data_IF_268046694006
#
_entry.id   IF_268046694006
#
_cell.length_a   1.000
_cell.length_b   1.000
_cell.length_c   1.000
_cell.angle_alpha   90.00
_cell.angle_beta   90.00
_cell.angle_gamma   90.00
#
_symmetry.space_group_name_H-M   'P 1'
#
loop_
_entity.id
_entity.type
_entity.pdbx_description
1 polymer ?
#
# COMPACT_ATOMS: atom_id res chain seq x y z
N UNK A 1 -26.68 12.39 57.63
CA UNK A 1 -27.18 11.23 56.04
C UNK A 1 -27.72 12.83 55.19
N UNK A 2 -26.50 13.04 54.21
CA UNK A 2 -26.78 13.76 52.67
C UNK A 2 -27.97 13.00 51.57
N UNK A 3 -28.22 14.01 50.62
CA UNK A 3 -28.76 13.61 49.89
C UNK A 3 -27.31 12.28 49.02
N UNK A 4 -28.69 11.02 48.40
CA UNK A 4 -27.37 10.24 47.39
C UNK A 4 -27.01 11.45 46.56
N UNK A 5 -25.62 10.90 45.95
CA UNK A 5 -24.62 11.63 44.96
C UNK A 5 -24.36 10.60 43.82
N UNK A 6 -25.21 11.04 42.75
CA UNK A 6 -24.77 10.18 41.20
C UNK A 6 -23.57 10.98 41.08
N UNK A 7 -22.53 10.09 41.35
CA UNK A 7 -21.14 10.95 40.47
C UNK A 7 -21.45 10.27 39.24
N UNK A 8 -21.32 10.36 37.59
CA UNK A 8 -20.89 10.27 36.62
C UNK A 8 -19.75 10.71 35.88
N UNK A 9 -18.15 9.96 36.43
CA UNK A 9 -17.12 10.73 36.08
C UNK A 9 -16.86 9.87 34.38
N UNK A 10 -17.06 10.80 32.94
CA UNK A 10 -17.06 10.13 32.13
C UNK A 10 -15.32 10.30 32.04
N UNK A 11 -14.30 9.04 32.40
CA UNK A 11 -13.17 8.80 32.04
C UNK A 11 -12.64 9.03 30.95
N UNK A 12 -12.13 9.45 29.63
CA UNK A 12 -11.79 9.23 28.38
C UNK A 12 -11.03 8.60 28.25
N UNK A 13 -10.87 7.27 27.91
CA UNK A 13 -10.14 6.26 28.21
C UNK A 13 -9.18 6.55 26.85
N UNK A 14 -7.63 7.28 27.25
CA UNK A 14 -7.20 7.58 25.96
C UNK A 14 -7.21 6.22 25.58
N UNK A 15 -7.75 5.89 24.50
CA UNK A 15 -7.49 5.09 23.20
C UNK A 15 -6.33 5.16 22.75
N UNK A 16 -5.22 3.94 23.40
CA UNK A 16 -4.09 3.42 22.73
C UNK A 16 -4.51 3.56 21.14
N UNK A 17 -4.82 4.69 20.42
CA UNK A 17 -5.42 4.39 18.90
C UNK A 17 -3.29 3.57 18.47
N UNK A 18 -3.84 2.81 17.75
CA UNK A 18 -3.02 2.55 16.79
C UNK A 18 -2.78 3.78 15.46
N UNK A 19 -1.21 4.21 16.15
CA UNK A 19 -1.05 5.64 14.96
C UNK A 19 -0.96 4.86 13.53
N UNK A 20 -2.01 5.40 13.04
CA UNK A 20 -2.05 5.45 11.28
C UNK A 20 -0.63 5.56 10.33
N UNK A 21 -0.19 4.86 10.05
CA UNK A 21 0.98 5.14 8.97
C UNK A 21 0.02 6.40 7.91
N UNK A 22 0.85 7.37 7.39
CA UNK A 22 0.58 8.04 6.41
C UNK A 22 0.27 7.48 5.15
N UNK A 23 -1.26 8.23 4.73
CA UNK A 23 -1.70 7.58 3.20
C UNK A 23 -1.17 8.35 2.46
N UNK A 24 -1.09 7.86 1.73
CA UNK A 24 -1.49 8.45 0.52
C UNK A 24 -0.64 9.41 -0.44
N UNK A 25 1.13 8.62 -0.10
CA UNK A 25 2.53 9.24 -0.51
C UNK A 25 2.78 8.95 -1.41
N UNK A 26 3.17 9.78 -2.39
CA UNK A 26 3.59 9.13 -3.87
C UNK A 26 5.77 9.66 -3.29
N UNK A 27 6.40 9.06 -3.45
CA UNK A 27 7.99 9.25 -4.02
C UNK A 27 8.39 9.29 -5.24
N UNK A 28 8.13 10.76 -5.48
CA UNK A 28 8.28 11.04 -6.89
C UNK A 28 10.09 11.29 -6.90
N UNK A 29 10.57 11.00 -8.11
CA UNK A 29 12.20 10.51 -8.55
C UNK A 29 12.03 11.71 -9.64
N UNK A 30 12.89 12.58 -9.89
CA UNK A 30 13.49 13.67 -10.83
C UNK A 30 14.26 13.50 -11.50
N UNK A 31 15.05 13.94 -12.59
CA UNK A 31 16.61 14.27 -12.47
C UNK A 31 16.11 15.98 -13.56
N UNK A 32 16.81 16.13 -12.71
CA UNK A 32 16.88 18.13 -13.23
C UNK A 32 18.18 18.38 -13.22
N UNK A 33 19.02 19.79 -13.35
CA UNK A 33 20.12 20.57 -13.01
C UNK A 33 20.96 20.56 -11.40
N UNK A 34 19.60 20.63 -10.81
CA UNK A 34 20.16 21.15 -9.21
C UNK A 34 19.88 19.74 -8.40
N UNK A 35 20.28 19.14 -7.62
CA UNK A 35 19.87 17.87 -6.57
C UNK A 35 19.07 18.76 -5.32
N UNK A 36 17.84 18.13 -4.95
CA UNK A 36 16.96 18.69 -3.79
C UNK A 36 16.39 17.58 -3.59
N UNK A 37 15.61 17.87 -2.31
CA UNK A 37 14.34 16.73 -1.86
C UNK A 37 13.93 17.78 -0.59
N UNK A 38 12.40 17.58 -0.95
CA UNK A 38 11.41 18.40 0.15
C UNK A 38 10.19 17.22 0.00
N UNK A 39 9.49 18.13 1.00
CA UNK A 39 7.98 17.51 0.64
C UNK A 39 7.12 18.39 0.23
N UNK A 40 5.82 18.03 -1.21
CA UNK A 40 5.30 19.02 -1.93
C UNK A 40 3.90 18.57 -1.37
N UNK A 41 3.28 19.34 -0.77
CA UNK A 41 1.51 19.27 -0.65
C UNK A 41 1.15 19.40 -1.27
N UNK A 42 1.23 20.84 -2.06
CA UNK A 42 0.18 21.75 -2.88
C UNK A 42 1.21 22.72 -3.92
N UNK A 43 0.74 23.20 -5.29
CA UNK A 43 1.29 23.47 -6.14
C UNK A 43 2.22 24.92 -5.43
N UNK A 44 2.11 25.50 -4.56
CA UNK A 44 2.69 26.17 -3.92
C UNK A 44 4.11 26.22 -3.68
N UNK A 45 3.88 24.64 -3.31
CA UNK A 45 5.63 24.02 -2.60
C UNK A 45 6.75 23.89 -4.12
N UNK A 46 6.12 24.01 -5.07
CA UNK A 46 6.92 23.51 -5.82
C UNK A 46 7.85 24.24 -6.64
N UNK A 47 9.09 23.73 -6.72
CA UNK A 47 10.34 24.74 -6.82
C UNK A 47 10.56 25.33 -7.89
N UNK A 48 10.44 27.11 -8.32
CA UNK A 48 10.38 27.45 -9.55
C UNK A 48 12.00 27.36 -10.12
N UNK A 49 13.08 26.63 -9.46
CA UNK A 49 14.11 26.27 -9.92
C UNK A 49 14.57 25.26 -11.20
N UNK A 50 12.94 24.62 -10.64
CA UNK A 50 13.17 23.12 -11.49
C UNK A 50 12.68 23.52 -13.24
N UNK A 51 12.86 22.74 -13.91
CA UNK A 51 12.73 22.53 -15.34
C UNK A 51 11.14 22.99 -15.27
N UNK A 52 10.56 23.34 -16.13
CA UNK A 52 8.99 23.70 -16.29
C UNK A 52 8.25 22.32 -16.91
N UNK A 53 9.04 21.13 -17.50
CA UNK A 53 8.69 19.88 -17.74
C UNK A 53 8.29 18.88 -16.21
N UNK A 54 9.68 18.96 -15.17
CA UNK A 54 9.31 18.60 -13.94
C UNK A 54 8.02 19.03 -13.14
N UNK A 55 8.60 20.52 -12.93
CA UNK A 55 7.00 21.48 -12.50
C UNK A 55 5.50 20.46 -12.92
N UNK A 56 5.88 20.13 -14.10
CA UNK A 56 5.00 19.75 -14.99
C UNK A 56 4.55 18.37 -14.34
N UNK A 57 5.22 17.57 -14.29
CA UNK A 57 5.01 16.10 -13.73
C UNK A 57 4.62 15.90 -12.08
N UNK A 58 4.96 17.13 -11.39
CA UNK A 58 4.82 17.41 -9.78
C UNK A 58 3.21 17.43 -10.11
N UNK A 59 2.91 18.29 -10.70
CA UNK A 59 1.17 18.94 -11.08
C UNK A 59 0.91 17.93 -11.71
N UNK A 60 0.97 16.52 -12.59
CA UNK A 60 0.33 15.76 -13.04
C UNK A 60 0.23 14.62 -11.56
N UNK A 61 0.82 14.79 -10.43
CA UNK A 61 1.02 13.63 -9.30
C UNK A 61 -0.27 14.69 -8.75
N UNK A 62 -0.78 15.82 -8.00
CA UNK A 62 -1.12 16.41 -7.76
C UNK A 62 -2.68 16.64 -7.93
N UNK A 63 -2.78 16.36 -9.43
CA UNK A 63 -4.18 16.25 -9.61
C UNK A 63 -5.21 15.61 -9.37
N UNK A 64 -3.62 13.81 -8.90
CA UNK A 64 -4.95 12.87 -7.97
C UNK A 64 -5.20 13.44 -6.42
N UNK A 65 -4.84 13.94 -6.23
CA UNK A 65 -4.87 14.43 -4.77
C UNK A 65 -4.34 13.90 -4.22
N UNK A 66 -3.29 13.02 -4.02
CA UNK A 66 -2.23 12.41 -2.91
C UNK A 66 -2.08 13.39 -1.68
N UNK A 67 -1.87 12.77 -0.54
CA UNK A 67 -1.67 13.51 0.68
C UNK A 67 -0.68 14.20 1.14
N UNK A 68 1.06 13.51 0.29
CA UNK A 68 2.11 14.62 -0.40
C UNK A 68 2.69 13.49 -1.18
N UNK A 69 3.48 14.51 -1.33
CA UNK A 69 4.71 13.92 -2.30
C UNK A 69 5.86 13.99 -1.91
N UNK A 70 7.29 13.25 -1.42
CA UNK A 70 8.20 12.98 -0.94
C UNK A 70 9.13 13.19 -2.45
N UNK A 71 9.69 14.34 -2.79
CA UNK A 71 9.89 14.48 -4.13
C UNK A 71 11.70 14.18 -3.72
N UNK A 72 12.23 13.81 -4.68
CA UNK A 72 13.72 13.70 -4.75
C UNK A 72 13.97 13.93 -6.29
N UNK A 73 15.08 15.09 -6.18
CA UNK A 73 15.86 15.32 -7.49
C UNK A 73 16.65 15.13 -8.01
N UNK A 74 17.37 14.33 -8.73
CA UNK A 74 18.56 14.09 -8.95
C UNK A 74 19.50 15.28 -9.82
N UNK A 75 20.73 15.70 -9.68
CA UNK A 75 21.04 16.88 -10.22
C UNK A 75 22.13 16.01 -11.38
N UNK A 76 22.15 16.53 -12.17
CA UNK A 76 22.74 16.42 -13.66
C UNK A 76 23.82 14.99 -13.91
N UNK A 77 24.42 14.93 -13.11
CA UNK A 77 25.28 13.54 -12.80
C UNK A 77 25.07 12.63 -11.43
N UNK A 78 23.90 13.19 -11.09
CA UNK A 78 23.37 12.44 -9.39
C UNK A 78 22.96 11.07 -9.72
N UNK A 79 23.35 9.83 -9.32
CA UNK A 79 22.85 8.29 -9.28
C UNK A 79 21.32 7.96 -9.04
N UNK A 80 20.52 7.21 -9.11
CA UNK A 80 19.34 6.76 -8.89
C UNK A 80 19.70 6.24 -7.43
N UNK A 81 20.85 5.83 -6.79
CA UNK A 81 21.57 4.71 -5.69
C UNK A 81 20.97 6.23 -4.65
N UNK A 82 21.29 7.31 -4.75
CA UNK A 82 21.43 8.41 -4.22
C UNK A 82 19.85 8.37 -3.43
N UNK A 83 18.80 8.84 -4.26
CA UNK A 83 17.25 8.68 -4.10
C UNK A 83 16.83 7.30 -3.78
N UNK A 84 17.38 5.73 -3.85
CA UNK A 84 17.04 5.01 -2.93
C UNK A 84 17.37 4.89 -2.01
N UNK A 85 18.67 5.13 -1.56
CA UNK A 85 19.22 5.59 0.03
C UNK A 85 18.25 7.05 0.49
N UNK A 86 18.16 7.40 -0.01
CA UNK A 86 17.16 8.73 0.81
C UNK A 86 15.91 7.85 1.14
N UNK A 87 15.31 7.42 0.05
CA UNK A 87 14.13 6.96 1.11
C UNK A 87 13.74 5.41 1.40
N UNK A 88 14.85 4.89 1.60
CA UNK A 88 15.24 3.90 2.66
C UNK A 88 14.95 4.46 4.30
N UNK A 89 14.58 5.84 4.67
CA UNK A 89 14.77 6.22 6.20
C UNK A 89 13.44 7.31 5.77
N UNK A 90 12.74 7.57 4.62
CA UNK A 90 11.55 8.32 4.44
C UNK A 90 10.14 7.28 4.10
N UNK A 91 9.10 7.37 4.65
CA UNK A 91 8.09 6.61 4.26
C UNK A 91 7.22 7.34 3.26
N UNK A 92 6.98 5.96 2.42
CA UNK A 92 6.14 6.22 1.11
C UNK A 92 5.22 5.23 0.75
N UNK A 93 4.11 5.49 0.40
CA UNK A 93 3.16 3.96 -0.06
C UNK A 93 3.43 3.72 -2.00
N UNK A 94 3.58 4.73 -2.65
CA UNK A 94 4.16 4.37 -4.37
C UNK A 94 5.04 5.14 -4.77
N UNK A 95 6.29 4.01 -5.23
CA UNK A 95 7.89 5.33 -5.94
C UNK A 95 7.50 5.53 -7.43
N UNK A 96 7.47 6.75 -8.04
CA UNK A 96 7.51 6.83 -9.15
C UNK A 96 8.80 7.63 -10.01
N UNK A 97 9.25 7.12 -10.54
CA UNK A 97 10.04 7.82 -11.57
C UNK A 97 10.10 7.57 -12.99
N UNK A 98 8.93 9.21 -13.70
CA UNK A 98 8.91 9.04 -14.74
C UNK A 98 9.92 9.12 -16.16
N UNK A 99 10.84 9.18 -15.55
CA UNK A 99 12.38 9.44 -16.98
C UNK A 99 12.98 8.51 -16.61
N UNK A 100 12.75 7.11 -15.95
CA UNK A 100 13.46 6.08 -15.49
C UNK A 100 13.90 5.41 -16.94
N UNK A 101 14.96 5.15 -16.74
CA UNK A 101 15.87 4.23 -18.19
C UNK A 101 15.95 2.76 -17.80
N UNK A 102 16.16 1.87 -18.31
CA UNK A 102 16.04 0.31 -17.74
C UNK A 102 17.07 0.15 -16.92
N UNK A 103 18.07 0.74 -16.26
CA UNK A 103 18.90 0.32 -15.58
C UNK A 103 18.53 1.25 -14.04
N UNK A 104 17.60 2.04 -14.52
CA UNK A 104 16.73 2.84 -12.94
C UNK A 104 15.58 2.01 -12.57
N UNK A 105 14.82 1.37 -13.59
CA UNK A 105 13.56 0.38 -13.73
C UNK A 105 14.26 -0.93 -12.83
N UNK A 106 15.23 -1.46 -12.79
CA UNK A 106 15.80 -2.65 -12.14
C UNK A 106 16.13 -2.37 -11.03
N UNK A 107 16.97 -1.10 -10.49
CA UNK A 107 17.63 -0.81 -9.69
C UNK A 107 16.44 -0.34 -8.60
N UNK A 108 15.55 0.38 -8.75
CA UNK A 108 13.86 0.26 -8.13
C UNK A 108 13.11 -0.91 -7.91
N UNK A 109 13.32 -2.12 -8.76
CA UNK A 109 12.57 -2.65 -8.40
C UNK A 109 13.33 -3.95 -7.16
N UNK A 110 14.40 -3.66 -7.57
CA UNK A 110 15.16 -4.29 -6.81
C UNK A 110 15.56 -3.70 -5.29
N UNK A 111 14.90 -2.45 -5.27
CA UNK A 111 14.98 -1.60 -3.92
C UNK A 111 13.55 -1.96 -3.38
N UNK A 112 12.38 -1.96 -4.18
CA UNK A 112 11.13 -1.97 -3.42
C UNK A 112 11.01 -3.68 -3.12
N UNK A 113 11.78 -4.73 -3.83
CA UNK A 113 12.05 -5.84 -3.34
C UNK A 113 12.57 -5.87 -1.81
N UNK A 114 13.51 -5.23 -1.72
CA UNK A 114 14.14 -5.58 -0.53
C UNK A 114 13.66 -4.51 0.46
N UNK A 115 12.72 -3.45 0.13
CA UNK A 115 12.14 -2.98 1.54
C UNK A 115 11.19 -3.51 1.52
N UNK A 116 10.41 -4.43 0.95
CA UNK A 116 9.31 -5.85 1.88
C UNK A 116 9.63 -6.77 2.14
N UNK A 117 10.66 -7.24 1.47
CA UNK A 117 11.13 -8.61 2.04
C UNK A 117 11.96 -8.23 2.93
N UNK A 118 13.04 -7.41 3.08
CA UNK A 118 14.10 -7.59 4.02
C UNK A 118 13.79 -6.60 4.95
N UNK A 119 13.53 -5.40 4.88
CA UNK A 119 13.11 -4.45 5.56
C UNK A 119 11.96 -3.99 5.96
N UNK A 120 11.15 -5.26 5.74
CA UNK A 120 9.48 -5.30 6.21
C UNK A 120 8.83 -4.46 6.18
N UNK A 121 8.83 -2.97 5.22
CA UNK A 121 8.30 -1.91 4.83
C UNK A 121 7.64 -2.54 3.79
N UNK A 122 6.27 -2.45 3.78
CA UNK A 122 5.46 -2.69 2.58
C UNK A 122 5.20 -1.00 1.82
N UNK A 123 5.82 -0.82 0.33
CA UNK A 123 5.71 -0.13 -0.20
C UNK A 123 5.39 -0.73 -2.02
N UNK A 124 4.96 -0.01 -3.10
CA UNK A 124 4.92 -0.45 -4.56
C UNK A 124 5.54 0.64 -5.13
N UNK A 125 5.90 0.29 -6.44
CA UNK A 125 6.29 1.13 -7.33
C UNK A 125 5.45 1.24 -8.57
N UNK A 126 5.20 2.32 -9.23
CA UNK A 126 4.66 2.11 -10.86
C UNK A 126 5.63 2.54 -12.31
N UNK A 127 5.83 1.52 -12.89
CA UNK A 127 6.89 1.31 -14.09
C UNK A 127 6.21 1.54 -15.00
N UNK A 128 6.39 1.61 -16.43
CA UNK A 128 6.21 1.82 -17.67
C UNK A 128 6.42 0.63 -17.91
N UNK A 129 6.06 0.10 -19.13
CA UNK A 129 6.29 -1.02 -20.01
C UNK A 129 7.05 -2.39 -18.95
N UNK A 130 7.34 -2.49 -17.75
CA UNK A 130 7.74 -3.17 -17.28
C UNK A 130 6.54 -4.71 -16.75
N UNK A 131 6.87 -5.82 -17.35
CA UNK A 131 6.60 -7.35 -16.79
C UNK A 131 7.03 -7.38 -15.67
N UNK A 132 7.10 -7.28 -14.34
CA UNK A 132 7.45 -7.47 -12.75
C UNK A 132 7.23 -8.93 -12.46
N UNK A 133 5.64 -9.32 -12.66
CA UNK A 133 5.17 -10.33 -11.94
C UNK A 133 5.46 -10.28 -10.57
N UNK A 134 5.10 -9.22 -9.97
CA UNK A 134 5.22 -9.05 -8.66
C UNK A 134 4.04 -8.27 -8.18
N UNK A 135 3.46 -8.48 -7.22
CA UNK A 135 2.14 -7.41 -6.84
C UNK A 135 2.74 -6.21 -6.05
N UNK A 136 4.09 -5.87 -5.92
CA UNK A 136 4.55 -4.54 -5.71
C UNK A 136 5.12 -3.54 -6.47
N UNK A 137 4.57 -4.18 -7.69
CA UNK A 137 4.91 -3.68 -9.15
C UNK A 137 3.89 -2.89 -9.89
N UNK A 138 3.64 -1.94 -10.31
CA UNK A 138 2.47 -1.50 -11.00
C UNK A 138 2.79 -1.48 -12.60
N UNK A 139 2.55 -2.47 -13.87
CA UNK A 139 3.01 -2.24 -14.86
C UNK A 139 1.86 -1.31 -16.09
N UNK A 140 2.18 0.06 -15.93
CA UNK A 140 1.59 0.67 -16.81
C UNK A 140 1.77 0.73 -18.18
N UNK A 141 1.05 0.65 -19.10
CA UNK A 141 1.56 0.35 -20.56
C UNK A 141 0.68 1.11 -21.67
N UNK A 142 -0.33 1.61 -21.14
CA UNK A 142 -1.04 2.92 -21.94
C UNK A 142 -0.38 3.41 -22.60
N UNK A 143 -0.66 3.63 -24.54
CA UNK A 143 0.28 4.54 -25.29
C UNK A 143 -1.04 5.56 -26.35
N UNK A 144 -0.18 5.84 -26.83
CA UNK A 144 -0.64 7.20 -28.01
C UNK A 144 -1.38 8.30 -27.14
N UNK A 145 -0.71 8.73 -25.85
CA UNK A 145 -1.94 9.65 -24.62
C UNK A 145 -1.29 10.98 -25.13
N UNK A 146 -2.78 11.50 -24.74
CA UNK A 146 -2.81 13.17 -25.88
C UNK A 146 -3.18 13.92 -24.40
N UNK A 147 -2.80 15.06 -23.68
CA UNK A 147 -2.76 15.82 -22.62
C UNK A 147 -3.07 17.25 -23.47
N UNK A 148 -3.83 17.60 -22.93
CA UNK A 148 -4.11 19.41 -23.67
C UNK A 148 -3.59 19.54 -25.17
N UNK A 149 -3.63 18.43 -25.74
CA UNK A 149 -3.42 18.70 -27.14
C UNK A 149 -1.77 18.10 -27.73
N UNK A 150 -0.99 17.75 -26.56
CA UNK A 150 0.69 17.45 -26.46
C UNK A 150 0.33 15.87 -25.83
N UNK A 151 0.86 15.17 -26.62
CA UNK A 151 1.50 13.71 -27.01
C UNK A 151 2.23 13.79 -25.60
N UNK A 152 2.22 13.03 -25.01
CA UNK A 152 2.63 12.36 -23.20
C UNK A 152 3.16 11.14 -23.61
N UNK A 153 4.36 10.86 -23.07
CA UNK A 153 4.86 9.08 -22.94
C UNK A 153 4.11 8.48 -22.03
N UNK A 154 4.40 7.01 -21.90
CA UNK A 154 3.62 6.16 -20.72
C UNK A 154 4.54 6.69 -19.73
N UNK A 155 6.20 6.77 -20.07
CA UNK A 155 6.55 6.87 -18.99
C UNK A 155 6.27 8.19 -18.28
N UNK A 156 6.49 9.41 -19.03
CA UNK A 156 6.02 10.67 -18.16
C UNK A 156 4.34 10.41 -17.44
N UNK A 157 3.43 9.68 -17.87
CA UNK A 157 2.11 9.52 -17.49
C UNK A 157 1.97 8.61 -16.04
N UNK A 158 2.89 7.90 -15.86
CA UNK A 158 3.05 7.30 -14.86
C UNK A 158 2.73 8.16 -13.57
N UNK A 159 3.34 9.71 -13.45
CA UNK A 159 3.23 10.60 -12.03
C UNK A 159 1.28 11.16 -12.41
N UNK A 160 0.83 11.10 -13.45
CA UNK A 160 -0.60 11.04 -13.69
C UNK A 160 -1.55 9.92 -12.39
N UNK A 161 -0.48 8.91 -13.40
CA UNK A 161 -1.57 7.62 -12.72
C UNK A 161 -0.69 7.68 -10.88
N UNK A 162 -0.03 7.36 -10.68
CA UNK A 162 0.68 7.39 -8.98
C UNK A 162 -0.48 8.29 -8.31
N UNK A 163 -0.10 9.92 -8.53
CA UNK A 163 -1.10 10.78 -8.41
C UNK A 163 -2.80 10.30 -7.86
N UNK A 164 -3.55 9.85 -8.82
CA UNK A 164 -4.16 9.11 -9.02
C UNK A 164 -4.73 7.67 -7.85
N UNK A 165 -3.78 6.83 -7.87
CA UNK A 165 -3.52 5.18 -7.04
C UNK A 165 -4.00 5.85 -5.73
N UNK A 166 -2.38 6.90 -5.12
CA UNK A 166 -2.35 7.21 -3.93
C UNK A 166 -3.28 8.67 -3.51
N UNK A 167 -4.28 8.99 -4.47
CA UNK A 167 -5.66 10.00 -4.21
C UNK A 167 -6.72 9.41 -3.87
N UNK A 168 -6.71 7.98 -4.68
CA UNK A 168 -7.76 7.16 -4.29
C UNK A 168 -8.17 6.59 -2.77
N UNK A 169 -9.37 6.70 -2.24
CA UNK A 169 -9.78 6.46 -1.34
C UNK A 169 -9.40 5.16 -0.98
N UNK A 170 -9.52 4.29 -0.10
CA UNK A 170 -8.84 2.95 0.13
C UNK A 170 -9.93 2.49 -0.11
N UNK A 171 -11.40 2.64 0.37
CA UNK A 171 -12.25 1.91 -0.17
C UNK A 171 -12.95 1.76 -1.06
N UNK A 172 -11.94 2.51 -2.21
CA UNK A 172 -12.65 2.61 -3.71
C UNK A 172 -11.64 1.94 -4.48
N UNK A 173 -11.99 1.14 -5.65
CA UNK A 173 -10.80 0.97 -6.74
C UNK A 173 -10.59 2.36 -7.91
N UNK A 174 -9.49 2.18 -8.41
CA UNK A 174 -9.09 3.04 -9.32
C UNK A 174 -9.98 2.28 -10.84
N UNK A 175 -9.97 1.37 -10.67
CA UNK A 175 -11.20 0.47 -11.96
C UNK A 175 -11.98 1.43 -12.27
N UNK A 176 -12.04 1.98 -13.75
CA UNK A 176 -12.83 3.01 -14.19
C UNK A 176 -13.22 4.39 -13.90
N UNK A 177 -11.97 4.65 -13.15
CA UNK A 177 -11.87 5.97 -12.90
C UNK A 177 -11.49 6.42 -13.91
N UNK A 178 -11.83 7.83 -13.91
CA UNK A 178 -12.24 8.76 -14.90
C UNK A 178 -10.74 9.72 -15.14
N UNK A 179 -10.55 10.13 -15.98
CA UNK A 179 -9.09 10.98 -16.40
C UNK A 179 -9.59 12.03 -17.59
N UNK A 180 -10.71 12.87 -16.82
CA UNK A 180 -10.92 14.20 -17.84
C UNK A 180 -10.14 14.87 -18.21
N UNK A 181 -8.72 15.29 -17.96
CA UNK A 181 -7.74 15.61 -18.58
C UNK A 181 -7.04 15.03 -19.73
N UNK A 182 -7.04 13.83 -20.54
CA UNK A 182 -7.03 13.23 -21.05
C UNK A 182 -7.49 12.98 -22.44
N UNK A 183 -6.93 13.80 -23.68
CA UNK A 183 -7.92 13.75 -24.91
C UNK A 183 -8.15 12.66 -25.42
N UNK A 184 -6.99 12.01 -25.74
CA UNK A 184 -6.68 10.81 -26.41
C UNK A 184 -6.12 9.37 -26.03
N UNK A 185 -6.17 8.41 -26.25
CA UNK A 185 -5.13 7.35 -26.26
C UNK A 185 -5.52 6.42 -27.40
N UNK A 186 -4.39 5.04 -27.40
CA UNK A 186 -4.85 4.23 -28.01
C UNK A 186 -6.12 3.34 -28.34
N UNK A 187 -6.61 3.25 -29.55
CA UNK A 187 -8.06 2.32 -29.25
C UNK A 187 -7.60 0.91 -29.27
N UNK A 188 -8.33 0.52 -28.20
CA UNK A 188 -8.59 -1.17 -27.76
C UNK A 188 -9.66 -1.67 -28.63
N UNK A 189 -9.71 -2.92 -29.12
CA UNK A 189 -10.78 -3.97 -29.12
C UNK A 189 -10.96 -4.76 -27.47
N UNK A 190 -12.45 -5.21 -27.30
CA UNK A 190 -12.66 -5.31 -25.36
C UNK A 190 -11.92 -6.72 -25.23
N UNK A 191 -11.43 -7.61 -26.35
CA UNK A 191 -10.37 -8.59 -26.29
C UNK A 191 -8.73 -8.20 -26.26
N UNK A 192 -8.53 -7.44 -27.04
CA UNK A 192 -7.27 -6.42 -26.68
C UNK A 192 -7.05 -5.70 -25.32
N UNK A 193 -8.13 -5.46 -24.72
CA UNK A 193 -7.79 -4.80 -23.43
C UNK A 193 -8.30 -5.67 -22.46
N UNK A 194 -8.62 -7.25 -22.29
CA UNK A 194 -9.38 -8.19 -21.40
C UNK A 194 -7.79 -9.18 -21.23
N UNK A 195 -6.78 -9.33 -22.91
CA UNK A 195 -5.95 -10.08 -22.59
C UNK A 195 -4.94 -9.03 -21.96
N UNK A 196 -4.82 -8.12 -22.24
CA UNK A 196 -3.63 -7.04 -21.53
C UNK A 196 -3.69 -7.10 -20.21
N UNK A 197 -5.12 -6.64 -19.65
CA UNK A 197 -4.99 -6.68 -18.14
C UNK A 197 -4.68 -8.11 -17.39
N UNK A 198 -4.73 -9.34 -18.22
CA UNK A 198 -4.62 -10.69 -17.88
C UNK A 198 -3.16 -10.68 -17.72
N UNK A 199 -2.52 -10.36 -18.57
CA UNK A 199 -0.77 -9.89 -17.99
C UNK A 199 -1.08 -9.02 -17.43
N UNK A 200 -1.35 -8.55 -16.43
CA UNK A 200 -1.01 -7.58 -15.69
C UNK A 200 -0.78 -6.06 -16.03
N UNK A 201 -1.27 -5.89 -16.56
CA UNK A 201 -1.16 -4.36 -17.22
C UNK A 201 -2.04 -3.29 -17.07
N UNK A 202 -1.53 -2.22 -16.64
CA UNK A 202 -2.60 -1.27 -16.20
C UNK A 202 -2.93 -0.48 -17.86
N UNK A 203 -3.77 -0.77 -18.11
CA UNK A 203 -3.85 0.15 -19.14
C UNK A 203 -5.34 1.51 -19.09
N UNK A 204 -5.24 2.41 -19.97
CA UNK A 204 -6.71 3.00 -20.30
C UNK A 204 -7.50 2.42 -21.38
N UNK A 205 -8.71 2.77 -21.08
CA UNK A 205 -9.66 2.69 -22.34
C UNK A 205 -10.57 3.82 -22.57
N UNK A 206 -11.04 3.79 -23.90
CA UNK A 206 -12.37 4.92 -23.85
C UNK A 206 -14.22 4.05 -24.04
N UNK A 207 -14.45 4.44 -22.66
CA UNK A 207 -15.89 3.92 -22.65
C UNK A 207 -16.81 5.22 -21.97
N UNK A 208 -18.08 4.72 -22.51
CA UNK A 208 -18.97 5.79 -22.87
C UNK A 208 -18.39 7.48 -23.59
N UNK A 209 -17.81 7.73 -24.02
CA UNK A 209 -17.20 8.80 -24.34
C UNK A 209 -15.89 9.58 -23.62
N UNK A 210 -15.45 8.93 -22.35
CA UNK A 210 -14.59 9.28 -21.01
C UNK A 210 -13.16 7.96 -21.50
N UNK A 211 -12.25 9.21 -21.40
CA UNK A 211 -10.65 7.78 -21.38
C UNK A 211 -10.97 7.66 -19.57
N UNK A 212 -10.99 5.96 -18.77
CA UNK A 212 -11.12 5.52 -17.98
C UNK A 212 -9.60 4.60 -17.45
N UNK A 213 -9.41 4.39 -16.29
CA UNK A 213 -8.49 3.02 -15.92
C UNK A 213 -9.58 1.71 -16.24
N UNK A 214 -8.72 1.36 -17.45
CA UNK A 214 -9.50 -0.22 -17.31
C UNK A 214 -9.99 -1.08 -15.97
N UNK A 215 -8.74 -1.70 -15.56
CA UNK A 215 -8.90 -1.54 -14.31
C UNK A 215 -7.78 -1.91 -13.35
N UNK A 216 -7.60 -1.56 -12.00
CA UNK A 216 -6.72 -1.28 -10.88
C UNK A 216 -6.35 -2.72 -11.09
N UNK A 217 -5.20 -2.93 -11.49
CA UNK A 217 -4.18 -4.73 -11.14
C UNK A 217 -2.63 -3.92 -11.22
N UNK A 218 -1.73 -5.07 -10.49
CA UNK A 218 -0.69 -4.80 -10.78
C UNK A 218 -0.17 -5.77 -11.74
N UNK A 219 1.20 -6.05 -11.55
CA UNK A 219 1.79 -6.80 -12.49
C UNK A 219 2.12 -8.39 -12.63
N UNK A 220 1.31 -8.93 -11.21
CA UNK A 220 1.34 -10.61 -10.32
C UNK A 220 1.01 -11.09 -11.62
N UNK A 221 0.80 -11.86 -12.53
CA UNK A 221 0.31 -13.24 -13.57
C UNK A 221 0.35 -14.55 -12.74
N UNK A 222 1.63 -14.74 -12.39
CA UNK A 222 1.94 -15.81 -11.64
C UNK A 222 1.17 -16.38 -10.46
N UNK A 223 0.09 -16.65 -10.50
CA UNK A 223 -0.61 -17.10 -8.72
C UNK A 223 -0.05 -18.04 -8.34
N UNK A 224 -0.37 -18.62 -6.87
CA UNK A 224 0.22 -19.84 -6.03
C UNK A 224 -0.68 -20.11 -4.97
N UNK A 225 -0.58 -21.24 -4.36
CA UNK A 225 -1.67 -21.69 -3.05
C UNK A 225 -2.08 -19.97 -2.11
N UNK A 226 -0.54 -19.45 -1.79
CA UNK A 226 -0.62 -18.44 -0.82
C UNK A 226 -0.94 -17.36 -1.64
N UNK A 227 -0.36 -16.64 -2.76
CA UNK A 227 -0.82 -15.65 -3.63
C UNK A 227 -1.62 -15.92 -4.93
N UNK A 228 -2.91 -15.29 -4.14
CA UNK A 228 -4.41 -16.14 -5.00
C UNK A 228 -4.90 -14.49 -5.99
N UNK A 229 -5.92 -14.32 -6.72
CA UNK A 229 -6.50 -13.42 -7.42
C UNK A 229 -6.11 -11.66 -6.62
N UNK A 230 -6.37 -12.07 -5.19
CA UNK A 230 -6.99 -10.74 -4.18
C UNK A 230 -5.76 -9.83 -4.42
N UNK A 231 -4.20 -10.70 -4.85
CA UNK A 231 -2.88 -10.47 -4.72
C UNK A 231 -2.56 -9.46 -5.91
N UNK A 232 -3.91 -9.66 -6.80
CA UNK A 232 -3.64 -8.48 -8.54
C UNK A 232 -3.81 -7.29 -8.64
N UNK A 233 -4.93 -7.38 -6.95
CA UNK A 233 -5.80 -6.05 -7.03
C UNK A 233 -5.36 -5.21 -6.62
N UNK A 234 -4.76 -3.86 -7.14
CA UNK A 234 -4.31 -2.72 -6.23
C UNK A 234 -4.91 -2.00 -5.25
N UNK A 235 -6.28 -2.05 -5.25
CA UNK A 235 -6.76 -1.62 -3.86
C UNK A 235 -6.47 -2.60 -3.07
N UNK A 236 -7.03 -4.04 -2.62
CA UNK A 236 -6.32 -4.89 -2.55
C UNK A 236 -4.94 -5.27 -1.18
N UNK A 237 -4.23 -4.94 -2.79
CA UNK A 237 -2.95 -4.64 -2.13
C UNK A 237 -2.38 -3.43 -1.40
N UNK A 238 -2.98 -2.58 -1.34
CA UNK A 238 -3.31 -1.16 -0.35
C UNK A 238 -3.10 -1.39 0.95
N UNK A 239 -4.52 -1.96 1.05
CA UNK A 239 -5.06 -2.48 2.39
C UNK A 239 -4.20 -3.18 3.21
N UNK A 240 -3.80 -3.98 2.71
CA UNK A 240 -2.42 -5.02 2.82
C UNK A 240 -1.67 -4.50 3.25
N UNK A 241 -0.73 -3.75 2.68
CA UNK A 241 0.28 -2.83 3.06
C UNK A 241 0.12 -1.64 4.00
N UNK A 242 -1.17 -1.43 3.99
CA UNK A 242 -1.50 -0.47 4.97
C UNK A 242 -1.41 -1.25 6.52
N UNK A 243 -2.34 -2.42 6.63
CA UNK A 243 -2.42 -3.67 7.40
C UNK A 243 -0.86 -3.47 8.21
N UNK A 244 -0.30 -4.05 7.74
CA UNK A 244 1.14 -4.78 7.74
C UNK A 244 1.62 -3.45 8.51
N UNK A 245 1.80 -2.41 7.69
CA UNK A 245 2.80 -0.90 8.00
C UNK A 245 2.17 -0.61 9.40
N UNK A 246 1.02 -0.74 9.73
CA UNK A 246 0.45 0.07 10.76
C UNK A 246 0.48 -0.89 12.23
N UNK A 247 0.83 -2.61 11.96
CA UNK A 247 0.88 -2.99 12.88
C UNK A 247 2.11 -3.37 13.26
N UNK A 248 3.22 -3.49 12.27
CA UNK A 248 4.85 -3.17 12.35
C UNK A 248 4.74 -1.86 13.34
N UNK A 249 4.27 -0.47 12.97
CA UNK A 249 4.44 0.75 13.57
C UNK A 249 4.41 0.31 15.38
N UNK A 250 3.11 -0.02 15.61
CA UNK A 250 2.59 -0.34 16.73
C UNK A 250 3.41 -1.12 17.60
N UNK A 251 4.08 -2.32 17.34
CA UNK A 251 4.70 -3.20 18.17
C UNK A 251 6.11 -2.59 17.83
N UNK A 252 6.70 -2.21 16.70
CA UNK A 252 7.66 -1.58 17.22
C UNK A 252 8.60 -0.14 18.00
N UNK A 253 7.11 0.40 18.07
CA UNK A 253 7.15 1.65 18.99
C UNK A 253 6.60 1.49 20.51
N UNK A 254 5.64 0.07 20.62
CA UNK A 254 5.22 -0.12 22.06
C UNK A 254 5.84 -1.29 22.67
N UNK A 255 5.95 -1.71 22.17
CA UNK A 255 6.26 -3.81 22.24
C UNK A 255 7.80 -3.86 22.64
N UNK A 256 8.31 -3.82 21.52
CA UNK A 256 9.61 -4.63 21.47
C UNK A 256 10.66 -3.65 21.87
N UNK A 257 11.10 -4.67 22.83
CA UNK A 257 12.22 -4.43 23.78
C UNK A 257 11.39 -3.24 25.35
N UNK A 258 10.56 -3.22 25.50
CA UNK A 258 9.83 -2.37 26.40
C UNK A 258 8.80 -3.17 26.73
N UNK A 259 8.37 -4.28 26.76
CA UNK A 259 7.29 -5.20 27.02
C UNK A 259 7.60 -6.48 27.74
N UNK A 260 7.46 -6.81 28.58
CA UNK A 260 7.99 -7.83 29.11
C UNK A 260 6.88 -8.98 28.17
N UNK A 261 7.53 -10.07 27.90
CA UNK A 261 6.80 -11.19 27.61
C UNK A 261 6.04 -11.92 28.35
N UNK A 262 5.09 -11.79 28.93
CA UNK A 262 4.21 -12.47 29.33
C UNK A 262 2.51 -12.66 28.88
N UNK A 263 1.87 -13.76 29.47
CA UNK A 263 0.34 -14.28 29.24
C UNK A 263 -0.10 -12.43 28.89
N UNK A 264 -0.47 -11.76 29.98
CA UNK A 264 -0.85 -10.78 29.95
C UNK A 264 -0.99 -9.68 29.32
N UNK A 265 0.36 -9.51 28.86
CA UNK A 265 1.07 -8.40 27.68
C UNK A 265 0.22 -8.98 26.37
N UNK A 266 0.79 -9.77 25.70
CA UNK A 266 0.30 -10.72 24.69
C UNK A 266 -1.61 -10.83 24.89
N UNK A 267 -1.92 -10.84 25.59
CA UNK A 267 -3.47 -10.12 25.98
C UNK A 267 -4.18 -8.92 25.58
N UNK A 268 -2.83 -7.41 26.14
CA UNK A 268 -3.03 -6.24 25.65
C UNK A 268 -2.99 -6.36 24.55
N UNK A 269 -1.22 -6.67 23.85
CA UNK A 269 -1.02 -6.70 22.02
C UNK A 269 -2.43 -7.48 21.35
N UNK A 270 -3.14 -8.23 21.34
CA UNK A 270 -3.94 -8.96 20.69
C UNK A 270 -5.15 -8.02 20.93
N UNK A 271 -5.41 -7.57 22.15
CA UNK A 271 -6.92 -6.36 22.44
C UNK A 271 -6.25 -5.03 21.34
N UNK A 272 -5.46 -4.61 21.82
CA UNK A 272 -4.62 -3.54 20.61
C UNK A 272 -5.26 -3.87 18.69
N UNK A 273 -4.47 -4.72 18.78
CA UNK A 273 -4.44 -5.08 16.96
C UNK A 273 -6.30 -5.84 17.31
N UNK A 274 -7.22 -6.28 17.61
CA UNK A 274 -8.51 -6.18 17.83
C UNK A 274 -9.64 -4.84 17.45
N UNK A 275 -9.15 -3.72 18.21
CA UNK A 275 -9.48 -2.45 18.00
C UNK A 275 -9.39 -2.39 16.85
N UNK A 276 -8.11 -2.10 16.41
CA UNK A 276 -7.37 -1.47 14.94
C UNK A 276 -8.42 -2.10 14.15
N UNK A 277 -7.98 -3.60 13.68
CA UNK A 277 -9.03 -4.02 13.19
C UNK A 277 -10.27 -3.60 13.07
N UNK A 278 -11.17 -4.02 13.87
CA UNK A 278 -12.49 -3.22 14.23
C UNK A 278 -12.53 -1.76 13.28
N UNK A 279 -11.63 -0.80 13.56
CA UNK A 279 -11.82 -0.02 13.22
C UNK A 279 -11.50 0.24 11.48
N UNK A 280 -10.76 -0.67 11.05
CA UNK A 280 -11.29 -1.11 9.34
C UNK A 280 -12.08 -1.53 9.02
N UNK A 281 -13.20 -2.52 9.79
CA UNK A 281 -14.09 -3.25 9.43
C UNK A 281 -14.94 -2.49 9.22
N UNK A 282 -15.73 -0.88 10.40
CA UNK A 282 -16.36 0.41 10.05
C UNK A 282 -15.79 0.93 9.11
N UNK A 283 -14.67 0.85 8.50
CA UNK A 283 -14.41 1.52 6.88
C UNK A 283 -14.24 0.99 5.98
N UNK A 284 -15.33 -0.10 5.96
CA UNK A 284 -15.23 -1.13 4.94
C UNK A 284 -14.10 -1.32 4.00
N UNK A 285 -12.81 -1.49 5.13
CA UNK A 285 -11.89 -1.94 4.02
C UNK A 285 -11.79 -3.77 4.25
N UNK A 286 -12.22 -4.43 5.30
CA UNK A 286 -12.17 -5.58 5.35
C UNK A 286 -13.40 -6.21 6.15
N UNK A 287 -13.59 -7.63 5.76
CA UNK A 287 -15.00 -8.33 6.52
C UNK A 287 -14.47 -8.78 7.60
N UNK A 288 -15.92 -8.59 8.52
CA UNK A 288 -15.53 -9.23 10.16
C UNK A 288 -14.56 -10.23 10.43
N UNK A 289 -13.20 -9.54 11.09
CA UNK A 289 -12.24 -10.43 11.50
C UNK A 289 -12.80 -11.97 12.44
N UNK A 290 -12.48 -13.08 11.65
CA UNK A 290 -12.81 -14.43 12.12
C UNK A 290 -11.93 -14.84 13.29
N UNK A 291 -10.67 -14.25 13.30
CA UNK A 291 -9.56 -14.67 14.54
C UNK A 291 -8.37 -13.77 15.04
N UNK A 292 -8.59 -13.22 16.06
CA UNK A 292 -6.93 -12.56 16.15
C UNK A 292 -6.56 -13.37 17.97
N UNK A 293 -5.23 -14.00 17.89
CA UNK A 293 -4.58 -13.97 19.06
C UNK A 293 -3.33 -15.22 18.95
N UNK A 294 -3.33 -15.63 19.61
CA UNK A 294 -2.23 -16.65 19.83
C UNK A 294 -2.41 -17.59 18.83
N UNK A 295 -0.75 -17.73 18.08
CA UNK A 295 -0.68 -19.08 17.28
C UNK A 295 -0.02 -19.89 17.80
N UNK A 296 -1.14 -20.84 18.05
CA UNK A 296 -0.97 -22.06 18.62
C UNK A 296 0.10 -23.26 18.16
N UNK A 297 0.02 -23.10 16.86
CA UNK A 297 0.88 -24.26 16.00
C UNK A 297 2.24 -23.54 16.18
N UNK A 298 2.51 -22.40 15.79
CA UNK A 298 3.49 -21.85 16.01
C UNK A 298 4.11 -21.69 17.38
N UNK A 299 3.71 -21.55 18.60
CA UNK A 299 3.75 -21.85 20.11
C UNK A 299 4.47 -23.12 20.36
N UNK A 300 3.59 -24.16 20.21
CA UNK A 300 3.56 -25.50 19.96
C UNK A 300 5.11 -25.50 19.48
N UNK A 301 5.26 -25.37 18.13
CA UNK A 301 6.45 -26.11 17.52
C UNK A 301 7.67 -25.49 17.97
N UNK A 302 7.70 -23.86 18.59
CA UNK A 302 9.09 -23.22 19.43
C UNK A 302 8.88 -23.83 20.77
N UNK A 303 8.05 -24.32 21.87
CA UNK A 303 8.38 -25.23 22.98
C UNK A 303 8.75 -26.72 22.46
N UNK A 304 8.34 -27.07 21.66
CA UNK A 304 9.07 -28.57 21.43
C UNK A 304 10.44 -28.35 21.05
N UNK A 305 10.88 -27.38 20.33
CA UNK A 305 12.06 -26.99 19.92
C UNK A 305 13.63 -26.29 20.32
N UNK A 306 12.63 -25.84 21.89
CA UNK A 306 13.49 -24.97 22.51
C UNK A 306 13.25 -25.33 24.11
N UNK A 307 12.61 -26.09 24.21
CA UNK A 307 12.45 -26.46 26.02
C UNK A 307 12.34 -27.91 26.05
N UNK A 308 12.06 -28.57 27.32
CA UNK A 308 12.03 -30.02 27.51
C UNK A 308 10.30 -30.34 28.01
N UNK A 309 9.54 -29.90 27.44
CA UNK A 309 8.42 -29.40 28.04
C UNK A 309 7.63 -30.72 26.87
N UNK A 310 6.89 -31.77 27.42
CA UNK A 310 5.66 -32.41 26.69
C UNK A 310 4.77 -32.00 26.70
N UNK A 311 5.02 -30.78 25.40
CA UNK A 311 3.81 -30.03 25.14
C UNK A 311 2.52 -30.84 24.49
N UNK A 312 2.67 -32.18 24.51
CA UNK A 312 1.65 -33.21 23.74
C UNK A 312 0.25 -33.18 24.87
N UNK A 313 0.77 -33.21 26.44
CA UNK A 313 -0.15 -33.22 27.46
C UNK A 313 -0.19 -31.97 28.12
N UNK A 314 -0.04 -30.68 27.72
CA UNK A 314 -0.30 -29.62 27.91
C UNK A 314 -1.77 -29.14 27.28
N UNK A 315 -2.76 -28.65 28.39
CA UNK A 315 -3.70 -28.17 27.68
C UNK A 315 -3.33 -26.83 26.75
N UNK A 316 -4.28 -26.40 26.03
CA UNK A 316 -4.28 -25.00 25.14
C UNK A 316 -4.25 -24.01 26.10
N UNK A 317 -4.63 -23.75 27.17
CA UNK A 317 -4.49 -22.38 28.06
C UNK A 317 -3.23 -22.81 28.88
N UNK A 318 -2.09 -23.78 29.58
CA UNK A 318 -1.14 -24.02 29.79
C UNK A 318 0.28 -23.23 28.14
N UNK A 319 0.17 -23.97 27.58
CA UNK A 319 0.95 -23.38 26.04
C UNK A 319 0.34 -22.26 25.52
N UNK A 320 -0.56 -21.48 25.91
CA UNK A 320 -0.41 -20.01 25.61
C UNK A 320 -0.10 -19.17 26.89
N UNK A 321 0.38 -19.76 28.14
CA UNK A 321 0.69 -19.27 29.41
C UNK A 321 2.13 -19.22 28.96
N UNK A 322 2.65 -20.24 28.25
CA UNK A 322 3.63 -21.20 28.58
C UNK A 322 5.02 -20.18 28.11
N UNK A 323 6.42 -19.74 28.57
CA UNK A 323 6.87 -19.15 28.13
C UNK A 323 7.90 -19.35 27.29
N UNK A 324 7.79 -18.22 25.88
CA UNK A 324 8.82 -18.32 25.05
C UNK A 324 9.70 -17.54 24.50
N UNK A 325 10.59 -16.92 25.63
CA UNK A 325 11.17 -16.11 26.36
C UNK A 325 11.33 -15.15 25.27
N UNK A 326 11.82 -14.55 24.35
CA UNK A 326 11.83 -13.07 23.58
C UNK A 326 10.84 -13.25 22.35
N UNK A 327 10.04 -14.49 21.71
CA UNK A 327 9.00 -14.61 20.88
C UNK A 327 8.12 -14.63 21.36
N UNK A 328 7.59 -13.71 20.30
CA UNK A 328 5.67 -13.65 20.26
C UNK A 328 4.83 -14.82 18.96
N UNK A 329 4.25 -15.08 18.96
CA UNK A 329 3.79 -15.96 18.13
C UNK A 329 1.97 -15.32 18.07
N UNK A 330 1.77 -14.87 16.88
CA UNK A 330 0.06 -14.20 17.00
C UNK A 330 -0.23 -14.66 14.97
N UNK A 331 -1.44 -15.08 15.32
CA UNK A 331 -2.15 -15.20 14.29
C UNK A 331 -3.61 -14.53 14.07
N UNK A 332 -3.69 -13.67 12.63
CA UNK A 332 -4.95 -13.14 12.07
C UNK A 332 -5.20 -13.52 11.34
N UNK A 333 -6.78 -13.80 11.23
CA UNK A 333 -7.49 -14.52 10.29
C UNK A 333 -8.41 -12.93 10.05
N UNK A 334 -8.37 -12.45 8.33
CA UNK A 334 -9.12 -11.36 8.09
C UNK A 334 -9.60 -11.65 6.84
N UNK A 335 -10.58 -11.23 5.73
CA UNK A 335 -10.30 -10.82 4.92
C UNK A 335 -11.20 -9.75 4.42
N UNK A 336 -10.03 -9.28 2.64
CA UNK A 336 -9.91 -7.99 2.69
C UNK A 336 -11.11 -7.58 1.84
N UNK A 337 -11.87 -6.16 1.98
CA UNK A 337 -13.42 -6.21 1.26
C UNK A 337 -13.00 -5.65 -0.30
N UNK A 338 -13.52 -6.10 -1.57
CA UNK A 338 -12.80 -5.47 -2.75
C UNK A 338 -14.20 -4.90 -3.01
N UNK A 339 -13.76 -3.81 -4.11
CA UNK A 339 -15.00 -2.87 -4.52
C UNK A 339 -16.03 -3.81 -5.34
N UNK A 340 -16.89 -2.95 -5.53
CA UNK A 340 -17.93 -3.59 -6.90
C UNK A 340 -17.61 -3.52 -8.29
N UNK A 341 -16.93 -4.53 -9.27
CA UNK A 341 -15.76 -4.36 -10.69
C UNK A 341 -17.12 -4.78 -11.67
N UNK A 342 -17.41 -5.98 -11.45
CA UNK A 342 -18.08 -7.03 -12.37
C UNK A 342 -20.24 -6.79 -11.81
N UNK A 343 -20.51 -6.73 -12.32
CA UNK A 343 -21.61 -6.16 -12.34
C UNK A 343 -22.86 -6.64 -13.16
N UNK A 344 -23.62 -8.23 -12.35
CA UNK A 344 -24.83 -8.75 -13.70
C UNK A 344 -26.18 -8.49 -13.18
N UNK A 345 -27.11 -8.18 -13.90
CA UNK A 345 -28.71 -7.54 -13.80
C UNK A 345 -29.13 -8.26 -14.52
N UNK A 346 -30.08 -9.49 -14.27
CA UNK A 346 -30.72 -10.34 -14.64
C UNK A 346 -32.20 -9.26 -14.18
N UNK A 347 -33.16 -9.04 -15.82
CA UNK A 347 -34.27 -8.95 -15.85
C UNK A 347 -35.17 -9.84 -16.35
N UNK A 348 -36.84 -10.02 -15.70
CA UNK A 348 -37.40 -11.15 -16.07
C UNK A 348 -38.79 -9.71 -16.41
N UNK A 349 -39.25 -10.20 -17.51
CA UNK A 349 -40.71 -9.35 -17.71
C UNK A 349 -41.69 -10.51 -18.09
#
# INVERSE_FOLDING_TARGET
>A
MGLPIIDISFKQLAKTAVIRSQRGIVALILKDTAKTSLTVFDEGDIPSSLKKENQGLIKDVLKGSPNKIELYVLGTEGQISEALTYFEGVEFNLMCMPSAETSDVTAIKTFIKKMNDVVKYKCDAILANDKADSEAIINYTAKNIVVGGKSVTTANHTARIAGLIEGTQLHQSITFATLEDVDSIENLTKEQADTRIDNGELILVREMGKIRVARGVNSLTTLTDVKGNAFQKIKLRKTLNLIHNDLRRVIVEKYIGKVPNNYDNKCILITEIKNYLEELENEQLIEKVSYVGIDLEAHKKWLKDNTNLDVNSMTEQEIKEANTQSNVFLAISLKTLDAMEDIVIGISI
#
